data_IF_908063777407
#
_entry.id   IF_908063777407
#
_cell.length_a   1.000
_cell.length_b   1.000
_cell.length_c   1.000
_cell.angle_alpha   90.00
_cell.angle_beta   90.00
_cell.angle_gamma   90.00
#
_symmetry.space_group_name_H-M   'P 1'
#
loop_
_entity.id
_entity.type
_entity.pdbx_description
1 polymer ?
#
# COMPACT_ATOMS: atom_id res chain seq x y z
N UNK A 1 23.40 -67.12 -12.63
CA UNK A 1 23.21 -66.05 -13.11
C UNK A 1 22.48 -64.91 -12.30
N UNK A 2 23.41 -63.81 -11.66
CA UNK A 2 22.45 -62.75 -10.89
C UNK A 2 22.07 -61.44 -11.76
N UNK A 3 21.13 -61.18 -11.36
CA UNK A 3 20.58 -60.33 -11.90
C UNK A 3 20.58 -58.98 -10.88
N UNK A 4 21.34 -58.04 -11.89
CA UNK A 4 21.55 -56.55 -10.96
C UNK A 4 20.20 -55.77 -11.11
N UNK A 5 19.75 -55.16 -9.82
CA UNK A 5 18.25 -54.41 -9.79
C UNK A 5 18.92 -53.13 -9.51
N UNK A 6 19.05 -52.11 -10.77
CA UNK A 6 19.62 -51.23 -10.65
C UNK A 6 18.29 -49.82 -10.55
N UNK A 7 18.50 -49.37 -9.28
CA UNK A 7 17.39 -48.47 -8.37
C UNK A 7 17.83 -47.10 -9.19
N UNK A 8 16.71 -46.71 -10.20
CA UNK A 8 17.59 -45.37 -10.46
C UNK A 8 16.82 -44.80 -9.37
N UNK A 9 17.27 -44.07 -8.47
CA UNK A 9 16.98 -42.77 -7.50
C UNK A 9 16.38 -41.27 -8.52
N UNK A 10 15.51 -41.15 -9.04
CA UNK A 10 15.35 -40.10 -9.25
C UNK A 10 14.96 -38.85 -8.46
N UNK A 11 16.24 -38.28 -8.04
CA UNK A 11 15.92 -36.91 -7.42
C UNK A 11 14.94 -36.00 -7.31
N UNK A 12 13.82 -35.88 -7.05
CA UNK A 12 13.60 -35.01 -7.65
C UNK A 12 13.45 -33.19 -6.21
N UNK A 13 14.17 -33.37 -7.04
CA UNK A 13 14.69 -31.68 -6.40
C UNK A 13 13.76 -30.87 -6.76
N UNK A 14 12.86 -30.66 -5.70
CA UNK A 14 11.95 -29.74 -5.15
C UNK A 14 12.42 -28.51 -5.11
N UNK A 15 12.02 -27.80 -6.52
CA UNK A 15 12.62 -26.34 -5.92
C UNK A 15 11.57 -25.80 -5.06
N UNK A 16 11.77 -25.82 -3.79
CA UNK A 16 11.28 -24.56 -2.92
C UNK A 16 11.68 -23.60 -3.31
N UNK A 17 10.91 -22.53 -4.41
CA UNK A 17 10.47 -21.63 -4.62
C UNK A 17 9.82 -20.79 -3.03
N UNK A 18 10.73 -20.38 -2.54
CA UNK A 18 9.93 -19.71 -0.94
C UNK A 18 9.30 -18.32 -0.80
N UNK A 19 8.18 -18.72 -0.98
CA UNK A 19 7.20 -17.66 -0.88
C UNK A 19 7.58 -16.73 0.02
N UNK A 20 8.54 -15.25 -0.98
CA UNK A 20 8.43 -13.74 0.25
C UNK A 20 7.67 -14.04 1.02
N UNK A 21 7.41 -13.84 2.57
CA UNK A 21 6.29 -13.23 3.17
C UNK A 21 6.06 -12.31 3.36
N UNK A 22 5.47 -11.24 4.46
CA UNK A 22 5.66 -9.61 4.70
C UNK A 22 6.88 -9.82 5.55
N UNK A 23 7.77 -8.92 5.64
CA UNK A 23 8.48 -8.63 6.37
C UNK A 23 10.02 -8.30 5.24
N UNK A 24 11.46 -8.51 5.73
CA UNK A 24 12.39 -7.94 5.39
C UNK A 24 12.81 -8.38 3.62
N UNK A 25 13.27 -7.89 3.48
CA UNK A 25 13.63 -7.88 1.41
C UNK A 25 14.51 -9.73 1.78
N UNK A 26 14.42 -10.12 0.39
CA UNK A 26 15.34 -11.50 0.57
C UNK A 26 16.68 -10.74 0.58
N UNK A 27 17.66 -11.89 1.93
CA UNK A 27 19.12 -11.73 2.24
C UNK A 27 19.96 -11.49 1.23
N UNK A 28 19.79 -11.96 0.12
CA UNK A 28 21.15 -12.15 -0.86
C UNK A 28 20.70 -10.60 -1.64
N UNK A 29 19.66 -10.05 -1.62
CA UNK A 29 18.97 -8.83 -2.44
C UNK A 29 19.65 -7.56 -1.65
N UNK A 30 20.39 -6.87 -2.46
CA UNK A 30 20.74 -5.53 -1.96
C UNK A 30 20.35 -4.30 -2.83
N UNK A 31 19.92 -3.34 -2.36
CA UNK A 31 19.47 -2.14 -3.49
C UNK A 31 20.87 -0.84 -3.95
N UNK A 32 21.75 -1.44 -3.19
CA UNK A 32 23.44 -0.47 -3.59
C UNK A 32 23.39 -1.20 -5.06
N UNK A 33 23.73 0.30 -5.50
CA UNK A 33 24.22 0.41 -6.87
C UNK A 33 23.19 0.11 -8.15
N UNK A 34 21.82 0.00 -7.64
CA UNK A 34 20.54 -0.04 -8.71
C UNK A 34 20.08 1.05 -8.70
N UNK A 35 19.65 1.36 -10.03
CA UNK A 35 19.12 2.18 -10.04
C UNK A 35 17.45 2.17 -10.12
N UNK A 36 16.55 2.65 -8.71
CA UNK A 36 15.82 2.05 -8.54
C UNK A 36 14.75 3.39 -8.58
N UNK A 37 13.21 3.08 -9.37
CA UNK A 37 12.05 3.67 -9.62
C UNK A 37 11.36 3.40 -8.33
N UNK A 38 10.20 4.56 -8.07
CA UNK A 38 9.11 4.79 -6.91
C UNK A 38 7.98 4.99 -7.82
N UNK A 39 6.94 4.26 -7.85
CA UNK A 39 5.68 4.21 -8.62
C UNK A 39 4.61 4.59 -7.30
N UNK A 40 3.76 5.11 -6.96
CA UNK A 40 3.01 5.26 -5.97
C UNK A 40 1.45 5.36 -6.78
N UNK A 41 0.27 4.40 -6.64
CA UNK A 41 -0.80 3.91 -7.28
C UNK A 41 -1.60 4.11 -5.93
N UNK A 42 -1.76 4.98 -4.99
CA UNK A 42 -2.89 5.41 -3.45
C UNK A 42 -4.15 5.85 -4.53
N UNK A 43 -4.25 6.22 -5.65
CA UNK A 43 -5.53 6.98 -6.28
C UNK A 43 -5.55 8.36 -5.86
N UNK A 44 -6.70 8.74 -6.41
CA UNK A 44 -7.20 10.18 -6.30
C UNK A 44 -8.67 10.68 -5.23
N UNK A 45 -8.96 9.28 -5.02
CA UNK A 45 -10.11 9.18 -4.13
C UNK A 45 -10.13 9.20 -2.71
N UNK A 46 -10.62 9.70 -2.14
CA UNK A 46 -10.47 10.04 -0.89
C UNK A 46 -12.13 9.38 -0.24
N UNK A 47 -11.65 8.26 0.64
CA UNK A 47 -13.53 7.51 1.29
C UNK A 47 -13.71 7.80 2.25
N UNK A 48 -14.65 8.22 2.67
CA UNK A 48 -15.41 8.37 3.56
C UNK A 48 -16.72 7.37 3.99
N UNK A 49 -16.07 6.45 5.07
CA UNK A 49 -16.81 5.50 5.26
C UNK A 49 -17.62 5.49 6.52
N UNK A 50 -18.53 5.47 6.77
CA UNK A 50 -19.29 5.03 7.75
C UNK A 50 -19.78 3.88 7.87
N UNK A 51 -19.58 3.33 9.14
CA UNK A 51 -19.78 2.02 9.93
C UNK A 51 -20.97 2.13 11.04
N UNK A 52 -22.31 2.16 10.75
CA UNK A 52 -23.56 2.10 12.14
C UNK A 52 -23.32 1.21 12.81
N UNK A 53 -24.35 1.08 13.27
CA UNK A 53 -24.49 -0.09 14.43
C UNK A 53 -25.26 -1.34 13.89
N UNK A 54 -25.47 -1.21 12.92
CA UNK A 54 -26.56 -2.04 11.68
C UNK A 54 -26.07 -1.85 10.28
N UNK A 55 -25.45 -3.16 9.77
CA UNK A 55 -25.46 -3.04 7.75
C UNK A 55 -26.29 -2.15 7.26
N UNK A 56 -27.29 -1.55 8.03
CA UNK A 56 -28.35 -0.92 7.06
C UNK A 56 -27.71 0.82 7.73
N UNK A 57 -27.45 0.58 8.55
CA UNK A 57 -27.02 2.66 8.28
C UNK A 57 -25.37 2.29 8.15
N UNK A 58 -24.40 1.65 7.47
CA UNK A 58 -23.48 1.85 6.48
C UNK A 58 -23.46 2.62 5.54
N UNK A 59 -22.70 3.63 5.15
CA UNK A 59 -22.63 4.55 4.21
C UNK A 59 -20.79 5.28 4.05
N UNK A 60 -20.56 4.85 2.73
CA UNK A 60 -19.49 5.11 1.80
C UNK A 60 -19.31 6.32 0.89
N UNK A 61 -18.96 7.12 0.62
CA UNK A 61 -18.82 7.82 -0.01
C UNK A 61 -17.38 8.13 -0.86
N UNK A 62 -17.42 8.93 -1.83
CA UNK A 62 -16.16 9.39 -2.44
C UNK A 62 -16.07 10.35 -2.71
N UNK A 63 -15.12 10.91 -2.69
CA UNK A 63 -14.59 12.45 -3.49
C UNK A 63 -13.39 12.14 -4.07
N UNK A 64 -13.44 12.84 -5.07
CA UNK A 64 -12.08 13.16 -6.18
C UNK A 64 -10.90 14.00 -5.45
N UNK A 65 -10.31 13.76 -4.74
CA UNK A 65 -9.13 14.97 -4.15
C UNK A 65 -7.70 14.83 -4.97
N UNK A 66 -7.64 15.37 -6.55
CA UNK A 66 -6.37 14.68 -7.36
C UNK A 66 -5.58 15.98 -6.74
N UNK A 67 -6.15 17.24 -6.39
CA UNK A 67 -5.51 18.04 -6.17
C UNK A 67 -4.73 17.62 -4.76
N UNK A 68 -4.59 16.84 -4.58
CA UNK A 68 -4.33 16.70 -2.49
C UNK A 68 -2.54 16.05 -3.15
N UNK A 69 -2.56 15.44 -4.35
CA UNK A 69 -1.41 15.08 -4.84
C UNK A 69 -0.75 13.93 -4.05
N UNK A 70 -1.73 13.21 -3.25
CA UNK A 70 -0.76 12.13 -2.23
C UNK A 70 -0.30 10.60 -3.15
N UNK A 71 -0.25 10.33 -4.46
CA UNK A 71 0.68 9.78 -5.43
C UNK A 71 1.89 10.47 -5.06
N UNK A 72 1.94 11.78 -5.19
CA UNK A 72 3.09 12.28 -5.34
C UNK A 72 3.98 12.58 -4.11
N UNK A 73 3.25 12.78 -3.54
CA UNK A 73 3.38 13.02 -1.97
C UNK A 73 4.53 11.60 -1.11
N UNK A 74 3.64 10.20 -1.61
CA UNK A 74 4.00 9.47 -0.95
C UNK A 74 5.28 8.76 -1.96
N UNK A 75 5.10 9.03 -3.35
CA UNK A 75 6.24 8.67 -4.04
C UNK A 75 7.75 9.39 -3.49
N UNK A 76 7.39 10.60 -3.70
CA UNK A 76 8.54 11.96 -3.07
C UNK A 76 9.47 11.30 -2.21
N UNK A 77 8.53 11.10 -1.06
CA UNK A 77 8.84 11.35 0.38
C UNK A 77 9.83 10.04 0.59
N UNK A 78 9.17 8.88 -0.12
CA UNK A 78 10.29 7.26 -0.55
C UNK A 78 11.56 7.47 -0.71
N UNK A 79 11.30 8.20 -2.36
CA UNK A 79 12.60 8.45 -2.94
C UNK A 79 13.43 9.30 -2.18
N UNK A 80 12.93 10.74 -1.65
CA UNK A 80 14.18 11.67 -0.68
C UNK A 80 14.12 10.96 0.25
N UNK A 81 13.62 9.92 1.29
CA UNK A 81 13.92 8.62 2.03
C UNK A 81 15.63 7.82 1.93
N UNK A 82 15.45 6.88 0.39
CA UNK A 82 16.44 6.31 0.15
C UNK A 82 17.52 7.04 -0.43
N UNK A 83 17.47 7.99 -1.21
CA UNK A 83 18.77 9.28 -1.41
C UNK A 83 19.26 9.54 -0.63
N UNK A 84 18.95 9.92 0.73
CA UNK A 84 19.55 10.34 2.12
C UNK A 84 20.28 9.50 2.58
N UNK A 85 19.91 7.94 2.11
CA UNK A 85 20.54 6.93 2.45
C UNK A 85 21.64 5.91 1.69
N UNK A 86 21.79 7.35 0.36
CA UNK A 86 22.53 6.82 -0.73
C UNK A 86 22.73 5.54 -1.78
N UNK A 87 21.23 5.69 -1.94
CA UNK A 87 20.49 4.78 -3.05
C UNK A 87 20.55 6.09 -4.23
N UNK A 88 20.29 5.12 -5.59
CA UNK A 88 19.78 6.17 -6.33
C UNK A 88 17.92 5.90 -6.86
N UNK A 89 17.29 6.93 -6.20
CA UNK A 89 16.33 6.31 -6.84
C UNK A 89 15.17 8.09 -7.31
N UNK A 90 14.48 7.52 -8.26
CA UNK A 90 13.28 8.23 -9.06
C UNK A 90 12.10 8.00 -8.93
N UNK A 91 11.20 8.91 -8.67
CA UNK A 91 10.14 8.85 -9.05
C UNK A 91 9.30 8.67 -10.11
N UNK A 92 8.85 7.68 -10.42
CA UNK A 92 7.81 7.69 -12.06
C UNK A 92 6.26 8.03 -12.13
N UNK A 93 5.56 9.11 -12.16
CA UNK A 93 4.42 9.37 -11.92
C UNK A 93 3.22 8.09 -13.07
N UNK A 94 2.36 7.30 -12.12
CA UNK A 94 1.49 6.64 -13.10
C UNK A 94 0.21 6.87 -13.19
N UNK A 95 -1.08 6.80 -13.73
CA UNK A 95 -2.58 6.88 -13.03
C UNK A 95 -3.07 5.79 -13.78
N UNK A 96 -2.24 4.57 -13.21
CA UNK A 96 -2.79 3.41 -13.91
C UNK A 96 -4.25 2.49 -12.58
N UNK A 97 -3.90 3.01 -11.85
CA UNK A 97 -5.48 2.55 -10.66
C UNK A 97 -6.57 3.53 -11.19
N UNK A 98 -7.70 2.69 -11.84
CA UNK A 98 -8.63 3.39 -11.67
C UNK A 98 -9.89 3.05 -10.87
N UNK A 99 -10.25 3.36 -9.57
CA UNK A 99 -11.42 2.69 -8.88
C UNK A 99 -12.51 2.06 -9.66
N UNK A 100 -12.24 0.93 -9.73
CA UNK A 100 -13.65 0.80 -10.12
C UNK A 100 -14.72 0.51 -9.43
N UNK A 101 -16.28 1.72 -9.64
CA UNK A 101 -17.28 1.57 -8.88
C UNK A 101 -17.84 0.60 -8.40
N UNK A 102 -18.20 0.85 -7.12
CA UNK A 102 -18.61 -0.24 -5.72
C UNK A 102 -17.81 -1.57 -5.55
N UNK A 103 -17.11 -1.86 -6.40
CA UNK A 103 -15.73 -2.94 -6.09
C UNK A 103 -15.12 -3.09 -5.04
N UNK A 104 -14.99 -4.16 -4.04
CA UNK A 104 -14.04 -4.08 -3.46
C UNK A 104 -12.95 -4.60 -3.88
N UNK A 105 -11.69 -4.76 -2.81
CA UNK A 105 -10.64 -5.27 -2.58
C UNK A 105 -9.43 -6.04 -4.17
N UNK A 106 -10.54 -6.50 -5.07
CA UNK A 106 -10.41 -6.90 -6.35
C UNK A 106 -9.59 -6.28 -7.34
N UNK A 107 -9.93 -5.05 -7.41
CA UNK A 107 -9.50 -4.11 -8.53
C UNK A 107 -8.11 -3.42 -8.89
N UNK A 108 -7.28 -4.33 -7.86
CA UNK A 108 -5.97 -4.11 -7.04
C UNK A 108 -5.14 -5.39 -7.78
N UNK A 109 -5.47 -6.51 -8.33
CA UNK A 109 -5.38 -7.47 -9.12
C UNK A 109 -4.73 -6.90 -10.26
N UNK A 110 -3.87 -6.76 -10.50
CA UNK A 110 -3.08 -6.50 -12.35
C UNK A 110 -2.67 -4.83 -12.11
N UNK A 111 -2.77 -4.11 -11.61
CA UNK A 111 -1.44 -2.93 -11.18
C UNK A 111 -0.56 -2.83 -11.44
N UNK A 112 -0.19 -3.57 -10.35
CA UNK A 112 1.20 -3.88 -10.50
C UNK A 112 1.94 -4.54 -11.82
N UNK A 113 1.51 -5.67 -12.61
CA UNK A 113 1.77 -5.78 -13.53
C UNK A 113 1.50 -4.91 -14.56
N UNK A 114 1.01 -3.96 -14.99
CA UNK A 114 0.29 -2.66 -15.55
C UNK A 114 1.69 -1.55 -15.13
N UNK A 115 1.93 -1.51 -13.91
CA UNK A 115 2.95 -0.90 -13.55
C UNK A 115 4.66 -1.19 -14.22
N UNK A 116 4.95 -2.58 -13.77
CA UNK A 116 5.94 -3.35 -14.11
C UNK A 116 6.29 -3.06 -15.71
N UNK A 117 5.17 -3.55 -16.61
CA UNK A 117 5.10 -3.37 -17.96
C UNK A 117 5.31 -1.93 -18.79
N UNK A 118 5.31 -0.92 -17.81
CA UNK A 118 5.40 0.84 -18.03
C UNK A 118 6.45 0.90 -17.65
N UNK A 119 7.00 0.86 -16.59
CA UNK A 119 8.82 0.99 -16.06
C UNK A 119 9.48 0.42 -16.73
N UNK A 120 9.57 -0.77 -17.36
CA UNK A 120 10.44 -2.17 -17.37
C UNK A 120 11.52 -1.31 -18.49
N UNK A 121 10.80 -0.85 -19.36
CA UNK A 121 11.49 -0.24 -20.67
C UNK A 121 12.51 0.86 -20.42
N UNK A 122 12.31 1.94 -19.28
CA UNK A 122 12.50 2.84 -18.68
C UNK A 122 13.88 2.73 -18.06
N UNK A 123 14.70 1.13 -18.20
CA UNK A 123 16.09 1.06 -17.78
C UNK A 123 16.29 0.79 -16.47
N UNK A 124 15.65 0.88 -15.49
CA UNK A 124 15.08 1.12 -14.06
C UNK A 124 15.93 -0.85 -13.77
N UNK A 125 16.35 -0.63 -12.45
CA UNK A 125 16.93 -2.33 -11.91
C UNK A 125 15.66 -2.98 -10.73
N UNK A 126 14.98 -2.05 -9.98
CA UNK A 126 14.62 -2.29 -9.15
C UNK A 126 13.12 -0.96 -9.21
N UNK A 127 12.05 -2.02 -8.98
CA UNK A 127 10.79 -1.37 -9.01
C UNK A 127 10.43 -1.79 -7.38
N UNK A 128 9.69 -0.12 -6.82
CA UNK A 128 9.31 -0.13 -5.40
C UNK A 128 7.34 0.60 -6.01
N UNK A 129 6.59 -0.34 -5.76
CA UNK A 129 5.09 -0.05 -5.90
C UNK A 129 4.88 0.31 -4.72
N UNK A 130 3.80 1.39 -4.02
CA UNK A 130 3.18 1.97 -3.17
C UNK A 130 1.63 1.94 -3.59
N UNK A 131 1.33 0.16 -3.16
CA UNK A 131 -0.01 0.28 -4.11
C UNK A 131 -1.22 0.48 -3.11
N UNK A 132 -2.37 0.66 -3.21
CA UNK A 132 -3.69 0.51 -2.65
C UNK A 132 -4.20 -1.12 -2.02
N UNK A 133 -4.51 -1.00 -0.53
CA UNK A 133 -4.28 -2.93 -0.70
C UNK A 133 -6.10 -2.95 0.59
N UNK A 134 -6.57 -3.73 0.41
CA UNK A 134 -7.80 -4.43 1.30
C UNK A 134 -7.60 -5.44 1.98
N UNK A 135 -7.71 -5.37 2.77
CA UNK A 135 -7.76 -7.00 4.16
C UNK A 135 -8.61 -7.06 4.36
N UNK A 136 -8.85 -8.51 4.67
CA UNK A 136 -9.84 -9.15 5.42
C UNK A 136 -9.88 -9.17 6.57
N UNK A 137 -8.88 -8.87 7.15
CA UNK A 137 -8.71 -8.64 8.84
C UNK A 137 -9.60 -6.81 9.37
N UNK A 138 -9.29 -6.44 7.93
CA UNK A 138 -9.86 -4.60 8.27
C UNK A 138 -11.16 -4.08 6.87
N UNK A 139 -12.06 -5.11 7.28
CA UNK A 139 -12.95 -4.98 6.32
C UNK A 139 -13.49 -3.91 6.17
N UNK A 140 -13.78 -2.98 6.71
CA UNK A 140 -14.52 -1.11 6.81
C UNK A 140 -13.52 -0.51 5.99
N UNK A 141 -11.52 -0.47 5.81
CA UNK A 141 -11.26 0.21 5.18
C UNK A 141 -11.31 -0.11 3.73
N UNK A 142 -11.47 1.12 2.88
CA UNK A 142 -10.85 0.89 1.47
C UNK A 142 -9.63 1.62 0.88
N UNK A 143 -9.45 0.59 -0.30
CA UNK A 143 -7.80 0.60 -0.41
C UNK A 143 -7.86 2.21 -0.56
N UNK A 144 -6.63 2.65 -0.49
CA UNK A 144 -5.92 3.65 -0.31
C UNK A 144 -6.36 4.62 1.06
N UNK A 145 -6.94 5.37 0.62
CA UNK A 145 -6.96 6.56 2.09
C UNK A 145 -7.98 6.73 2.39
N UNK A 146 -8.78 7.63 3.65
CA UNK A 146 -9.56 7.75 4.02
C UNK A 146 -9.70 8.19 5.62
N UNK A 147 -11.37 8.44 5.94
CA UNK A 147 -11.82 8.94 7.10
C UNK A 147 -12.80 7.45 7.72
N UNK A 148 -12.53 7.06 8.40
CA UNK A 148 -13.77 5.75 9.16
C UNK A 148 -14.27 6.63 10.55
N UNK A 149 -15.41 6.30 10.26
CA UNK A 149 -16.51 6.55 11.45
C UNK A 149 -16.88 5.49 11.89
N UNK A 150 -17.21 4.65 12.77
CA UNK A 150 -18.05 3.80 13.58
C UNK A 150 -19.00 4.43 14.49
N UNK A 151 -20.20 3.71 14.72
CA UNK A 151 -20.93 4.02 15.34
C UNK A 151 -20.76 2.61 16.28
N UNK A 152 -20.52 2.73 17.90
CA UNK A 152 -21.41 1.47 18.85
C UNK A 152 -22.08 2.55 19.88
N UNK A 153 -23.24 1.53 20.16
CA UNK A 153 -24.39 1.92 21.22
C UNK A 153 -23.80 3.11 22.25
N UNK A 154 -24.10 4.14 21.38
CA UNK A 154 -24.21 5.57 22.31
C UNK A 154 -22.55 6.30 21.75
N UNK A 155 -21.65 5.42 21.52
CA UNK A 155 -20.26 6.20 21.17
C UNK A 155 -20.31 6.28 19.54
N UNK A 156 -18.98 7.12 19.43
CA UNK A 156 -18.68 7.53 17.83
C UNK A 156 -16.99 7.09 18.27
N UNK A 157 -16.48 6.41 17.41
CA UNK A 157 -14.96 6.65 16.87
C UNK A 157 -14.77 6.89 15.79
N UNK A 158 -13.70 7.63 15.05
CA UNK A 158 -13.14 8.74 14.13
C UNK A 158 -11.84 8.27 14.05
N UNK A 159 -11.59 8.09 12.88
CA UNK A 159 -9.94 8.50 12.45
C UNK A 159 -10.02 8.37 10.86
N UNK A 160 -8.76 9.26 10.87
CA UNK A 160 -8.02 9.19 9.07
C UNK A 160 -7.16 7.91 9.07
N UNK A 161 -7.57 7.28 7.67
CA UNK A 161 -6.44 6.05 7.73
C UNK A 161 -5.70 6.07 6.42
N UNK A 162 -4.82 4.93 6.29
CA UNK A 162 -4.40 4.67 4.76
C UNK A 162 -4.22 3.54 5.05
N UNK A 163 -4.37 2.15 4.04
CA UNK A 163 -4.63 1.32 3.42
C UNK A 163 -3.88 1.17 2.18
N UNK A 164 -2.41 0.48 2.31
CA UNK A 164 -1.50 0.36 1.40
C UNK A 164 -0.43 -1.12 1.11
N UNK A 165 0.02 -1.05 0.67
CA UNK A 165 1.24 -1.98 0.70
C UNK A 165 2.40 -1.79 -0.04
N UNK A 166 3.36 -1.93 0.11
CA UNK A 166 4.79 -1.32 -0.20
C UNK A 166 5.43 -3.13 -0.56
N UNK A 167 5.82 -2.71 -2.29
CA UNK A 167 6.19 -3.98 -3.01
C UNK A 167 7.50 -3.40 -3.62
N UNK A 168 8.62 -4.57 -3.47
CA UNK A 168 9.95 -4.26 -3.92
C UNK A 168 9.47 -5.43 -5.15
N UNK A 169 10.45 -5.28 -6.68
CA UNK A 169 10.61 -6.03 -7.46
C UNK A 169 11.72 -5.64 -8.11
N UNK A 170 12.07 -7.17 -8.45
CA UNK A 170 13.58 -6.79 -9.48
C UNK A 170 13.26 -7.01 -10.89
N UNK A 171 13.25 -5.87 -11.46
CA UNK A 171 13.10 -5.51 -13.20
C UNK A 171 13.84 -6.55 -14.09
N UNK A 172 14.74 -7.05 -13.76
CA UNK A 172 15.51 -7.91 -14.64
C UNK A 172 14.82 -9.10 -14.64
N UNK A 173 14.39 -9.96 -13.54
CA UNK A 173 13.46 -11.15 -13.37
C UNK A 173 12.05 -10.54 -13.39
N UNK A 174 11.84 -10.09 -13.18
CA UNK A 174 10.09 -9.49 -12.58
C UNK A 174 9.86 -10.28 -11.83
N UNK A 175 10.85 -10.69 -10.82
CA UNK A 175 10.04 -11.08 -9.50
C UNK A 175 10.68 -10.34 -8.32
N UNK A 176 9.11 -10.34 -7.68
CA UNK A 176 8.77 -10.24 -6.14
C UNK A 176 9.68 -10.15 -5.33
N UNK A 177 11.07 -9.54 -4.38
CA UNK A 177 11.65 -9.38 -4.09
C UNK A 177 11.49 -9.32 -2.40
N UNK A 178 10.00 -8.56 -1.72
CA UNK A 178 9.95 -8.45 -0.35
C UNK A 178 8.52 -7.45 -0.99
N UNK A 179 7.83 -7.28 0.24
CA UNK A 179 6.78 -6.54 0.62
C UNK A 179 5.95 -6.52 2.20
N UNK A 180 5.75 -5.55 2.19
CA UNK A 180 4.94 -5.15 3.16
C UNK A 180 3.58 -4.41 3.27
N UNK A 181 2.64 -4.70 4.15
CA UNK A 181 1.55 -4.10 4.80
C UNK A 181 1.61 -2.64 5.25
N UNK A 182 0.95 -1.68 5.26
CA UNK A 182 1.20 -0.62 5.95
C UNK A 182 1.02 -0.70 7.66
N UNK A 183 1.85 -0.13 8.14
CA UNK A 183 1.86 -0.85 10.00
C UNK A 183 0.97 -1.42 10.01
N UNK A 184 1.28 -2.97 9.89
CA UNK A 184 1.34 -4.52 10.27
C UNK A 184 0.88 -4.37 11.56
N UNK A 185 1.94 -3.95 12.71
CA UNK A 185 1.85 -3.82 14.06
C UNK A 185 0.18 -2.76 14.65
N UNK A 186 0.28 -1.52 13.79
CA UNK A 186 -0.77 -0.73 14.41
C UNK A 186 -1.72 -0.58 13.28
N UNK A 187 -2.63 -1.01 12.33
CA UNK A 187 -2.97 -1.37 12.19
C UNK A 187 -3.07 0.10 11.07
N UNK A 188 -4.59 0.37 9.97
CA UNK A 188 -4.28 1.40 9.11
C UNK A 188 -4.73 2.73 9.79
N UNK A 189 -5.70 2.59 11.30
CA UNK A 189 -6.03 4.04 12.07
C UNK A 189 -5.60 3.60 12.86
N UNK A 190 -5.31 5.23 13.72
CA UNK A 190 -4.72 5.68 14.89
C UNK A 190 -6.30 6.43 15.55
N UNK A 191 -6.76 5.41 16.31
CA UNK A 191 -7.98 5.42 17.29
C UNK A 191 -8.22 6.66 18.15
N UNK A 192 -6.78 7.08 18.54
CA UNK A 192 -6.25 7.68 19.21
C UNK A 192 -6.50 9.02 19.33
N UNK A 193 -6.67 9.78 17.89
CA UNK A 193 -6.12 11.05 17.40
C UNK A 193 -7.83 11.88 17.04
N UNK A 194 -8.73 11.09 17.14
CA UNK A 194 -9.93 11.25 15.70
C UNK A 194 -10.90 11.77 16.49
N UNK A 195 -11.00 11.85 17.70
CA UNK A 195 -12.68 12.58 18.92
C UNK A 195 -13.02 13.95 18.66
N UNK A 196 -12.16 14.68 17.25
CA UNK A 196 -12.09 16.19 17.69
C UNK A 196 -13.37 16.14 16.55
N UNK A 197 -13.59 15.55 15.50
CA UNK A 197 -13.86 15.89 14.48
C UNK A 197 -16.13 15.67 14.59
N UNK A 198 -16.33 16.70 14.66
CA UNK A 198 -17.70 16.57 13.81
C UNK A 198 -18.40 15.81 12.67
N UNK A 199 -18.67 14.66 13.07
CA UNK A 199 -18.87 13.80 11.87
C UNK A 199 -19.86 14.35 10.60
N UNK A 200 -20.15 14.43 9.52
CA UNK A 200 -20.56 14.95 8.45
C UNK A 200 -21.35 13.40 7.72
N UNK A 201 -22.26 13.44 7.09
CA UNK A 201 -22.95 12.17 6.29
C UNK A 201 -21.77 11.77 4.82
N UNK A 202 -21.21 12.92 4.57
CA UNK A 202 -19.87 13.20 3.26
C UNK A 202 -19.04 13.81 3.28
N UNK A 203 -18.03 13.81 2.89
CA UNK A 203 -16.59 14.67 2.87
C UNK A 203 -17.00 16.05 2.34
N UNK A 204 -18.32 16.42 1.20
CA UNK A 204 -18.33 17.74 0.92
C UNK A 204 -19.50 18.34 1.73
N UNK A 205 -19.58 18.10 2.55
CA UNK A 205 -20.45 18.43 4.09
C UNK A 205 -19.79 19.61 5.32
N UNK A 206 -18.10 19.10 4.98
CA UNK A 206 -17.23 20.12 5.72
C UNK A 206 -17.33 20.79 5.42
N UNK A 207 -16.68 22.24 6.74
CA UNK A 207 -16.40 23.50 5.85
C UNK A 207 -14.63 23.08 5.27
N UNK A 208 -14.78 24.02 4.44
CA UNK A 208 -13.12 24.32 4.08
C UNK A 208 -11.83 24.35 4.88
N UNK A 209 -12.02 24.81 5.99
CA UNK A 209 -10.61 24.63 7.16
C UNK A 209 -11.04 23.23 7.47
N UNK A 210 -12.04 22.12 7.78
CA UNK A 210 -12.18 21.23 8.37
C UNK A 210 -11.82 20.37 7.15
N UNK A 211 -11.89 20.21 6.13
CA UNK A 211 -11.48 19.39 5.03
C UNK A 211 -9.92 19.75 4.55
N UNK A 212 -9.22 21.07 4.74
CA UNK A 212 -7.72 20.89 4.97
C UNK A 212 -7.49 20.37 6.04
N UNK A 213 -8.12 20.38 7.30
CA UNK A 213 -7.07 19.51 8.18
C UNK A 213 -7.81 18.01 7.98
N UNK A 214 -8.86 17.75 7.66
CA UNK A 214 -8.58 16.06 7.09
C UNK A 214 -7.87 15.96 6.00
N UNK A 215 -7.40 16.53 4.93
CA UNK A 215 -6.17 16.61 3.99
C UNK A 215 -4.53 16.34 5.26
N UNK A 216 -4.68 17.37 5.56
CA UNK A 216 -3.19 17.16 6.41
C UNK A 216 -3.15 15.72 7.61
N UNK A 217 -3.88 15.25 7.96
CA UNK A 217 -4.34 14.61 8.86
C UNK A 217 -3.82 13.22 7.51
N UNK A 218 -4.49 13.11 6.54
CA UNK A 218 -4.19 12.08 5.38
C UNK A 218 -3.03 11.96 4.98
N UNK A 219 -1.84 13.39 4.58
CA UNK A 219 -0.82 13.22 4.47
C UNK A 219 0.13 13.16 5.39
N UNK A 220 -0.09 13.24 6.75
CA UNK A 220 0.53 12.77 7.84
C UNK A 220 0.33 11.66 7.70
N UNK A 221 -0.78 10.88 7.70
CA UNK A 221 -1.21 9.54 7.94
C UNK A 221 -0.41 8.40 7.10
N UNK A 222 -0.27 8.84 5.59
CA UNK A 222 0.25 8.19 4.54
C UNK A 222 1.63 7.85 4.88
N UNK A 223 2.33 9.55 5.38
CA UNK A 223 3.89 9.41 5.44
C UNK A 223 3.94 8.51 6.74
N UNK A 224 3.74 8.69 7.80
CA UNK A 224 4.16 7.76 9.33
C UNK A 224 3.56 6.56 9.31
N UNK A 225 2.67 5.92 7.79
CA UNK A 225 2.71 4.63 7.59
C UNK A 225 3.82 4.19 7.14
N UNK A 226 4.33 4.76 5.89
CA UNK A 226 5.11 4.80 4.61
C UNK A 226 6.40 4.23 5.35
N UNK A 227 6.87 5.54 5.97
CA UNK A 227 8.18 5.46 6.92
C UNK A 227 8.57 4.04 7.72
N UNK A 228 7.07 3.79 8.67
CA UNK A 228 7.45 2.51 9.46
C UNK A 228 7.03 0.91 8.42
N UNK A 229 6.44 1.32 7.19
CA UNK A 229 6.52 -0.02 6.53
C UNK A 229 7.72 -0.17 5.81
N UNK A 230 8.61 1.11 5.76
CA UNK A 230 9.69 0.45 4.95
C UNK A 230 10.71 0.39 6.10
N UNK A 231 11.07 0.84 7.09
CA UNK A 231 11.79 0.11 8.22
C UNK A 231 11.30 -1.38 8.88
N UNK A 232 10.36 -1.62 8.51
CA UNK A 232 9.95 -3.33 8.55
C UNK A 232 10.13 -4.12 7.83
N UNK A 233 10.32 -3.85 6.22
CA UNK A 233 10.83 -4.15 5.13
C UNK A 233 12.48 -4.60 5.13
N UNK A 234 13.18 -3.47 6.32
CA UNK A 234 14.69 -3.40 5.93
C UNK A 234 15.25 -3.00 4.78
N UNK A 235 14.42 -1.91 4.27
CA UNK A 235 14.85 -0.93 2.76
C UNK A 235 15.95 -0.52 2.89
N UNK A 236 16.36 -0.12 3.82
CA UNK A 236 17.65 1.27 3.60
C UNK A 236 18.37 0.56 4.78
N UNK A 237 18.94 -0.91 4.91
CA UNK A 237 19.89 -1.80 5.22
C UNK A 237 20.83 -2.05 3.88
#
# INVERSE_FOLDING_TARGET
>A
MKKILLILIIGSSSILQGCVGPGAIQKDYTLQQKKIVVVSELGNNFHHNIVGTTIFTNNITQTDVKDWQINHLAANHLVERLNKHGLSATEVETDLFTPLDGSSAYAIEGVQDKVIERVKPLGYDSLIIIAPVTSELYPFFYPGYGLLTRYNFGSQSSCVYAAFIVQLYDLHTGKKIGWEWMNAQRGPCDFKSSNDLTIKDNFEAYSPEVKLEIRHRVEKRVIDSLDATVDEMELLR
#
